data_IF_394878673157
#
_entry.id   IF_394878673157
#
_cell.length_a   1.000
_cell.length_b   1.000
_cell.length_c   1.000
_cell.angle_alpha   90.00
_cell.angle_beta   90.00
_cell.angle_gamma   90.00
#
_symmetry.space_group_name_H-M   'P 1'
#
loop_
_entity.id
_entity.type
_entity.pdbx_description
1 polymer ?
#
# COMPACT_ATOMS: atom_id res chain seq x y z
N UNK A 1 -36.52 -4.24 -10.98
CA UNK A 1 -36.36 -4.06 -9.76
C UNK A 1 -35.02 -4.72 -9.35
N UNK A 2 -34.17 -3.84 -9.00
CA UNK A 2 -32.83 -4.27 -8.78
C UNK A 2 -32.87 -4.73 -7.46
N UNK A 3 -32.52 -5.72 -6.89
CA UNK A 3 -32.24 -5.82 -4.93
C UNK A 3 -30.67 -5.00 -5.17
N UNK A 4 -30.84 -4.29 -4.24
CA UNK A 4 -29.47 -3.07 -3.90
C UNK A 4 -28.79 -4.30 -2.70
N UNK A 5 -28.22 -5.33 -3.24
CA UNK A 5 -26.75 -5.87 -2.44
C UNK A 5 -26.08 -4.50 -1.91
N UNK A 6 -26.02 -5.09 -0.35
CA UNK A 6 -25.03 -4.36 0.51
C UNK A 6 -23.93 -4.58 0.22
N UNK A 7 -23.05 -3.74 -0.21
CA UNK A 7 -21.57 -4.41 -0.77
C UNK A 7 -20.78 -4.63 1.14
N UNK A 8 -19.68 -5.63 1.16
CA UNK A 8 -19.18 -5.88 1.85
C UNK A 8 -18.08 -4.75 1.73
N UNK A 9 -17.18 -4.86 2.96
CA UNK A 9 -15.98 -4.06 3.38
C UNK A 9 -14.75 -4.36 2.76
N UNK A 10 -13.68 -3.56 2.67
CA UNK A 10 -12.27 -4.30 2.14
C UNK A 10 -12.00 -5.52 2.50
N UNK A 11 -12.29 -5.96 3.76
CA UNK A 11 -12.07 -7.84 3.67
C UNK A 11 -13.23 -8.78 3.24
N UNK A 12 -14.25 -8.51 2.78
CA UNK A 12 -15.02 -9.21 2.37
C UNK A 12 -16.16 -9.43 3.58
N UNK A 13 -16.16 -8.79 4.75
CA UNK A 13 -16.99 -8.77 5.85
C UNK A 13 -18.83 -7.77 5.99
N UNK A 14 -19.08 -8.11 6.29
CA UNK A 14 -19.67 -6.66 6.81
C UNK A 14 -19.35 -5.14 7.01
N UNK A 15 -19.81 -3.99 6.44
CA UNK A 15 -19.22 -3.40 6.37
C UNK A 15 -18.99 -2.71 7.61
N UNK A 16 -18.01 -2.50 8.56
CA UNK A 16 -17.93 -1.99 10.07
C UNK A 16 -17.06 -0.61 10.45
N UNK A 17 -17.56 0.32 10.59
CA UNK A 17 -15.89 1.31 10.85
C UNK A 17 -15.18 0.88 12.01
N UNK A 18 -15.69 -0.14 13.07
CA UNK A 18 -15.37 -0.67 14.02
C UNK A 18 -14.04 -2.02 13.61
N UNK A 19 -14.28 -2.55 12.79
CA UNK A 19 -13.46 -3.40 11.51
C UNK A 19 -12.26 -2.47 10.86
N UNK A 20 -12.05 -1.45 10.76
CA UNK A 20 -11.27 -0.79 9.87
C UNK A 20 -11.51 -1.04 8.04
N UNK A 21 -12.97 -1.52 7.87
CA UNK A 21 -13.38 -2.25 6.88
C UNK A 21 -13.64 -1.12 5.89
N UNK A 22 -14.24 -0.41 6.55
CA UNK A 22 -15.24 1.11 5.36
C UNK A 22 -13.73 1.61 4.30
N UNK A 23 -14.62 2.30 3.71
CA UNK A 23 -14.58 3.29 2.19
C UNK A 23 -15.35 4.39 2.99
N UNK A 24 -15.42 5.57 3.60
CA UNK A 24 -16.01 6.42 3.59
C UNK A 24 -16.40 7.46 2.54
N UNK A 25 -17.57 8.13 1.90
CA UNK A 25 -17.49 9.11 1.01
C UNK A 25 -16.59 10.45 1.45
N UNK A 26 -16.58 10.81 2.63
CA UNK A 26 -15.47 12.05 2.82
C UNK A 26 -14.16 11.59 3.17
N UNK A 27 -13.47 10.13 2.94
CA UNK A 27 -12.68 10.08 3.34
C UNK A 27 -11.40 10.78 2.06
N UNK A 28 -10.29 11.48 2.25
CA UNK A 28 -9.38 11.84 1.22
C UNK A 28 -8.77 11.45 0.39
N UNK A 29 -8.64 12.05 -1.06
CA UNK A 29 -8.51 11.37 -1.87
C UNK A 29 -7.83 10.39 -1.77
N UNK A 30 -6.14 10.62 -0.99
CA UNK A 30 -5.40 9.60 -1.24
C UNK A 30 -5.68 7.92 -0.14
N UNK A 31 -6.85 8.63 1.04
CA UNK A 31 -6.81 7.42 2.35
C UNK A 31 -8.01 6.51 0.91
N UNK A 32 -8.82 7.28 0.30
CA UNK A 32 -9.69 6.28 -0.43
C UNK A 32 -8.90 5.71 -1.28
N UNK A 33 -8.41 6.06 -2.11
CA UNK A 33 -7.66 5.31 -2.75
C UNK A 33 -7.05 4.30 -2.34
N UNK A 34 -6.01 4.41 -1.56
CA UNK A 34 -5.58 3.42 -0.63
C UNK A 34 -6.60 2.07 0.03
N UNK A 35 -7.26 2.70 0.44
CA UNK A 35 -8.79 1.73 0.80
C UNK A 35 -9.08 0.87 -0.30
N UNK A 36 -9.76 1.58 -0.84
CA UNK A 36 -10.10 0.82 -2.12
C UNK A 36 -8.71 -0.45 -3.11
N UNK A 37 -7.74 -0.06 -3.21
CA UNK A 37 -6.24 -0.53 -3.32
C UNK A 37 -6.09 -2.26 -2.06
N UNK A 38 -7.00 -2.14 -1.28
CA UNK A 38 -7.09 -2.90 -0.28
C UNK A 38 -7.86 -3.65 -0.10
N UNK A 39 -8.79 -4.22 -0.82
CA UNK A 39 -10.23 -4.57 -1.17
C UNK A 39 -9.75 -6.04 -1.73
N UNK A 40 -10.32 -7.19 -1.05
CA UNK A 40 -9.89 -8.28 -2.30
C UNK A 40 -10.82 -8.70 -3.21
N UNK A 41 -9.49 -9.54 -3.99
CA UNK A 41 -9.59 -9.71 -5.45
C UNK A 41 -10.74 -9.95 -5.97
N UNK A 42 -11.16 -10.98 -4.77
CA UNK A 42 -13.14 -11.55 -5.19
C UNK A 42 -13.81 -10.53 -4.96
N UNK A 43 -13.85 -9.27 -4.83
CA UNK A 43 -14.75 -8.39 -4.47
C UNK A 43 -14.73 -7.04 -5.30
N UNK A 44 -13.66 -6.91 -6.67
CA UNK A 44 -13.38 -6.17 -7.41
C UNK A 44 -14.77 -5.52 -8.39
N UNK A 45 -15.22 -7.00 -8.87
CA UNK A 45 -16.23 -6.60 -9.81
C UNK A 45 -17.34 -6.24 -9.68
N UNK A 46 -17.40 -6.72 -8.08
CA UNK A 46 -18.77 -6.21 -7.24
C UNK A 46 -18.58 -5.07 -7.17
N UNK A 47 -17.81 -4.61 -6.35
CA UNK A 47 -16.87 -3.13 -6.30
C UNK A 47 -17.12 -1.79 -7.69
N UNK A 48 -17.04 -2.71 -8.89
CA UNK A 48 -17.19 -1.78 -10.02
C UNK A 48 -18.75 -1.83 -10.53
N UNK A 49 -19.60 -2.91 -10.45
CA UNK A 49 -20.90 -3.02 -10.73
C UNK A 49 -21.64 -1.90 -9.56
N UNK A 50 -21.36 -2.01 -8.16
CA UNK A 50 -21.97 -1.09 -7.15
C UNK A 50 -21.79 0.27 -6.84
N UNK A 51 -20.27 0.83 -7.53
CA UNK A 51 -19.98 1.83 -6.90
C UNK A 51 -19.14 2.46 -8.00
N UNK A 52 -19.48 2.37 -9.44
CA UNK A 52 -18.33 3.31 -10.10
C UNK A 52 -19.56 3.29 -11.48
N UNK A 53 -19.31 4.03 -12.68
CA UNK A 53 -20.22 4.27 -14.02
C UNK A 53 -19.61 3.38 -15.25
N UNK A 54 -18.58 2.42 -14.82
CA UNK A 54 -17.92 1.82 -16.00
C UNK A 54 -18.73 0.72 -16.65
N UNK A 55 -18.34 0.99 -17.95
CA UNK A 55 -19.80 0.01 -18.19
C UNK A 55 -19.06 -1.64 -18.11
N UNK A 56 -20.41 -2.14 -18.43
CA UNK A 56 -19.86 -3.60 -17.86
C UNK A 56 -19.31 -4.63 -18.53
N UNK A 57 -19.27 -4.26 -20.36
CA UNK A 57 -18.31 -4.62 -21.24
C UNK A 57 -16.47 -4.35 -20.59
N UNK A 58 -16.59 -3.01 -20.21
CA UNK A 58 -15.37 -2.65 -20.16
C UNK A 58 -14.63 -3.41 -18.84
N UNK A 59 -15.98 -3.72 -17.41
CA UNK A 59 -15.42 -4.04 -16.37
C UNK A 59 -14.95 -5.63 -16.73
N UNK A 60 -15.75 -6.41 -17.91
CA UNK A 60 -15.18 -7.50 -18.35
C UNK A 60 -13.65 -8.13 -18.90
N UNK A 61 -13.37 -6.67 -18.87
CA UNK A 61 -11.67 -6.68 -19.92
C UNK A 61 -11.12 -6.24 -18.55
N UNK A 62 -11.21 -4.94 -18.00
CA UNK A 62 -10.70 -4.48 -17.08
C UNK A 62 -10.01 -6.02 -15.95
N UNK A 63 -11.26 -7.15 -15.65
CA UNK A 63 -11.21 -8.02 -14.92
C UNK A 63 -10.51 -9.35 -15.19
N UNK A 64 -9.65 -9.45 -16.96
CA UNK A 64 -9.14 -10.04 -16.89
C UNK A 64 -7.23 -9.63 -16.99
N UNK A 65 -7.31 -8.52 -16.68
CA UNK A 65 -5.94 -7.77 -16.27
C UNK A 65 -5.40 -8.46 -14.79
N UNK A 66 -4.22 -8.47 -14.64
CA UNK A 66 -3.65 -8.79 -12.71
C UNK A 66 -4.73 -7.82 -12.48
N UNK A 67 -4.79 -8.49 -10.66
CA UNK A 67 -5.85 -8.09 -9.92
C UNK A 67 -4.93 -6.69 -9.56
N UNK A 68 -4.43 -6.64 -9.35
CA UNK A 68 -3.54 -4.71 -8.88
C UNK A 68 -3.85 -3.88 -9.88
N UNK A 69 -3.88 -4.17 -11.27
CA UNK A 69 -4.16 -3.20 -12.55
C UNK A 69 -5.36 -3.25 -12.29
N UNK A 70 -6.64 -4.09 -12.17
CA UNK A 70 -7.92 -3.93 -12.20
C UNK A 70 -8.39 -2.56 -10.94
N UNK A 71 -7.99 -3.25 -8.98
CA UNK A 71 -8.13 -2.36 -8.60
C UNK A 71 -7.26 -0.79 -8.52
N UNK A 72 -6.38 -0.69 -9.21
CA UNK A 72 -5.65 0.52 -9.43
C UNK A 72 -7.07 1.26 -10.54
N UNK A 73 -7.71 0.90 -11.74
CA UNK A 73 -8.71 1.37 -12.25
C UNK A 73 -9.76 1.82 -11.56
N UNK A 74 -10.14 0.70 -10.09
CA UNK A 74 -11.32 0.87 -9.67
C UNK A 74 -10.92 2.06 -8.99
N UNK A 75 -9.97 1.84 -8.00
CA UNK A 75 -9.37 3.17 -7.06
C UNK A 75 -9.66 4.73 -7.78
N UNK A 76 -9.22 4.81 -8.73
CA UNK A 76 -9.62 5.59 -9.86
C UNK A 76 -10.58 6.16 -9.75
N UNK A 77 -11.64 5.50 -10.54
CA UNK A 77 -12.91 5.56 -10.60
C UNK A 77 -13.60 6.15 -9.50
N UNK A 78 -13.53 5.34 -8.53
CA UNK A 78 -13.67 5.65 -7.02
C UNK A 78 -13.96 7.08 -6.74
N UNK A 79 -12.75 7.52 -6.64
CA UNK A 79 -11.94 8.84 -6.26
C UNK A 79 -12.57 10.30 -7.15
N UNK A 80 -12.28 9.33 -8.31
CA UNK A 80 -12.86 10.60 -9.30
C UNK A 80 -14.33 10.82 -9.11
N UNK A 81 -14.80 9.90 -8.47
CA UNK A 81 -16.49 9.91 -8.29
C UNK A 81 -16.84 11.40 -7.53
N UNK A 82 -15.77 11.32 -6.32
CA UNK A 82 -15.89 12.07 -4.85
C UNK A 82 -15.08 12.97 -5.29
N UNK A 83 -14.22 13.01 -5.43
CA UNK A 83 -12.81 14.58 -5.35
C UNK A 83 -12.53 15.14 -6.69
N UNK A 84 -12.96 14.11 -7.85
CA UNK A 84 -13.00 14.41 -9.57
C UNK A 84 -11.51 14.23 -9.62
N UNK A 85 -11.41 14.65 -10.98
CA UNK A 85 -9.99 13.80 -12.01
C UNK A 85 -8.87 14.26 -11.74
N UNK A 86 -8.53 15.51 -11.37
CA UNK A 86 -7.37 16.11 -11.31
C UNK A 86 -6.86 15.36 -9.44
N UNK A 87 -7.42 15.44 -8.39
CA UNK A 87 -7.18 14.63 -7.48
C UNK A 87 -7.40 13.30 -7.32
N UNK A 88 -7.87 12.31 -8.38
CA UNK A 88 -7.37 11.15 -8.17
C UNK A 88 -6.40 10.59 -9.05
N UNK A 89 -5.71 11.71 -10.32
CA UNK A 89 -4.88 11.55 -10.85
C UNK A 89 -3.81 11.46 -9.89
N UNK A 90 -3.39 12.57 -8.88
CA UNK A 90 -2.67 12.68 -7.99
C UNK A 90 -2.54 12.01 -7.46
N UNK A 91 -3.68 11.39 -6.42
CA UNK A 91 -3.96 10.29 -5.35
C UNK A 91 -3.48 9.02 -6.27
N UNK A 92 -3.51 8.85 -7.07
CA UNK A 92 -3.10 7.60 -8.01
C UNK A 92 -1.71 7.65 -8.33
N UNK A 93 -0.88 9.29 -8.43
CA UNK A 93 0.35 8.90 -8.94
C UNK A 93 0.90 9.05 -7.33
N UNK A 94 0.46 9.50 -6.22
CA UNK A 94 1.02 9.53 -4.68
C UNK A 94 1.15 7.98 -4.42
N UNK A 95 0.05 6.69 -4.43
CA UNK A 95 0.04 5.63 -4.76
C UNK A 95 0.85 4.53 -5.17
N UNK A 96 1.28 4.88 -7.01
CA UNK A 96 2.46 4.37 -7.41
C UNK A 96 3.50 4.97 -6.61
N UNK A 97 3.65 6.46 -6.60
CA UNK A 97 4.96 6.40 -5.54
C UNK A 97 5.31 5.98 -4.37
N UNK A 98 3.89 5.60 -3.37
CA UNK A 98 4.39 5.50 -2.75
C UNK A 98 4.91 3.62 -2.55
N UNK A 99 4.30 3.57 -3.30
CA UNK A 99 3.85 1.82 -3.63
C UNK A 99 5.84 1.42 -4.67
N UNK A 100 6.04 2.16 -5.31
CA UNK A 100 7.01 2.26 -6.39
C UNK A 100 8.40 2.34 -5.41
N UNK A 101 8.56 3.63 -4.50
CA UNK A 101 9.57 3.82 -3.67
C UNK A 101 9.42 2.90 -2.08
N UNK A 102 8.66 1.73 -2.26
CA UNK A 102 8.48 0.73 -1.76
C UNK A 102 7.82 0.98 -0.56
N UNK A 103 7.16 1.85 -0.05
CA UNK A 103 6.13 1.85 1.24
C UNK A 103 6.78 2.19 2.34
N UNK A 104 8.07 3.40 2.50
CA UNK A 104 8.96 4.16 3.42
C UNK A 104 7.53 4.33 4.28
N UNK A 105 7.58 4.35 5.78
CA UNK A 105 6.60 5.00 6.06
C UNK A 105 6.83 5.98 7.16
N UNK A 106 6.11 7.41 7.35
CA UNK A 106 6.64 8.23 7.57
C UNK A 106 7.13 8.31 8.85
N UNK A 107 6.86 7.69 9.93
CA UNK A 107 7.29 7.54 11.39
C UNK A 107 8.24 6.43 10.83
N UNK A 108 9.63 6.59 10.93
CA UNK A 108 10.34 5.37 11.10
C UNK A 108 11.64 5.75 12.18
N UNK A 109 11.77 4.88 12.71
CA UNK A 109 12.67 4.72 14.06
C UNK A 109 14.26 5.16 13.47
N UNK A 110 14.36 5.89 14.25
CA UNK A 110 16.01 6.34 13.89
C UNK A 110 16.79 6.50 15.03
N UNK A 111 17.98 5.66 13.98
CA UNK A 111 19.41 5.58 14.88
C UNK A 111 20.42 6.63 14.71
N UNK A 112 21.09 7.41 15.33
CA UNK A 112 22.04 7.74 15.33
C UNK A 112 23.66 7.33 16.12
N UNK A 113 24.38 6.88 14.95
CA UNK A 113 25.70 5.89 15.32
C UNK A 113 26.91 6.69 14.39
N UNK A 114 28.31 6.15 15.11
CA UNK A 114 29.43 6.91 14.95
C UNK A 114 29.71 6.71 13.66
N UNK A 115 30.20 7.17 13.05
CA UNK A 115 31.10 6.92 11.20
C UNK A 115 31.97 6.23 11.72
N UNK A 116 31.89 4.97 10.60
CA UNK A 116 32.55 3.74 10.42
C UNK A 116 31.95 2.68 11.51
N UNK A 117 30.39 2.72 11.85
CA UNK A 117 29.82 1.85 12.39
C UNK A 117 29.62 0.69 11.75
N UNK A 118 30.06 -0.66 11.72
CA UNK A 118 29.27 -1.34 10.53
C UNK A 118 27.88 -1.50 10.42
N UNK A 119 27.11 -1.81 9.28
CA UNK A 119 25.44 -2.01 9.24
C UNK A 119 25.41 -3.15 9.73
N UNK A 120 26.09 -3.94 9.71
CA UNK A 120 25.23 -5.28 10.57
C UNK A 120 25.38 -5.38 11.95
N UNK A 121 26.12 -4.72 12.63
CA UNK A 121 26.07 -4.11 14.07
C UNK A 121 25.13 -3.27 14.66
N UNK A 122 24.75 -2.74 13.78
CA UNK A 122 23.46 -1.71 13.68
C UNK A 122 22.57 -2.57 13.65
N UNK A 123 22.12 -3.21 12.94
CA UNK A 123 20.58 -3.99 12.72
C UNK A 123 20.47 -4.76 13.56
N UNK A 124 21.68 -5.77 14.41
CA UNK A 124 21.96 -6.79 15.30
C UNK A 124 21.30 -5.87 17.03
N UNK A 125 21.81 -4.81 16.85
CA UNK A 125 21.71 -3.95 18.00
C UNK A 125 20.75 -3.52 18.63
N UNK A 126 19.95 -2.90 17.26
CA UNK A 126 18.33 -2.92 17.12
C UNK A 126 17.47 -3.88 17.03
N UNK A 127 17.69 -5.09 17.38
CA UNK A 127 16.95 -6.20 17.23
C UNK A 127 16.33 -6.54 15.95
N UNK A 128 16.96 -5.93 14.32
CA UNK A 128 16.06 -5.60 13.35
C UNK A 128 16.96 -7.13 12.76
N UNK A 129 17.94 -8.28 13.44
CA UNK A 129 18.72 -9.18 12.99
C UNK A 129 19.19 -9.94 14.16
N UNK A 130 19.03 -10.95 13.89
CA UNK A 130 19.87 -12.24 15.31
C UNK A 130 21.19 -12.49 15.06
N UNK A 131 22.06 -12.12 13.92
CA UNK A 131 23.46 -12.34 13.83
C UNK A 131 23.97 -11.48 12.54
N UNK A 132 25.55 -11.85 12.54
CA UNK A 132 26.60 -11.40 11.83
C UNK A 132 26.28 -12.31 9.96
N UNK A 133 25.48 -13.38 10.41
CA UNK A 133 24.94 -14.46 9.62
C UNK A 133 24.13 -14.37 8.60
N UNK A 134 23.32 -14.03 9.72
CA UNK A 134 21.41 -13.33 9.11
C UNK A 134 21.57 -12.57 8.10
N UNK A 135 22.62 -11.06 8.25
CA UNK A 135 22.59 -10.21 7.44
C UNK A 135 23.70 -10.40 6.24
N UNK A 136 24.81 -11.60 6.09
CA UNK A 136 25.42 -11.27 5.10
C UNK A 136 24.23 -12.18 4.12
N UNK A 137 23.55 -13.57 4.57
CA UNK A 137 22.46 -14.13 3.82
C UNK A 137 21.34 -13.04 3.08
N UNK A 138 21.08 -12.46 3.88
CA UNK A 138 19.68 -11.16 3.85
C UNK A 138 20.22 -10.41 2.68
N UNK A 139 21.25 -9.87 2.98
CA UNK A 139 22.05 -9.11 2.20
C UNK A 139 22.49 -9.50 0.83
N UNK A 140 23.13 -10.88 0.71
CA UNK A 140 23.28 -11.69 -0.49
C UNK A 140 21.91 -11.82 -1.12
N UNK A 141 20.89 -11.93 -0.61
CA UNK A 141 19.40 -12.56 -1.08
C UNK A 141 18.83 -11.15 -1.62
N UNK A 142 19.48 -10.04 -1.59
CA UNK A 142 18.86 -9.00 -2.14
C UNK A 142 17.46 -8.04 -1.00
N UNK A 143 17.31 -8.58 0.32
CA UNK A 143 16.26 -8.42 1.27
C UNK A 143 16.39 -7.58 2.30
N UNK A 144 17.73 -6.87 1.64
CA UNK A 144 18.39 -5.69 2.97
C UNK A 144 18.65 -4.60 1.51
N UNK A 145 17.71 -3.42 1.68
CA UNK A 145 18.06 -2.65 0.58
C UNK A 145 17.88 -1.38 1.07
N UNK A 146 18.89 -0.08 0.69
CA UNK A 146 19.05 0.74 1.47
C UNK A 146 17.94 1.62 0.19
N UNK A 147 17.27 2.84 0.58
CA UNK A 147 16.34 3.42 0.24
C UNK A 147 16.97 5.28 0.20
N UNK A 148 15.97 6.21 0.27
CA UNK A 148 16.22 7.41 0.81
C UNK A 148 16.88 7.68 1.93
N UNK A 149 17.51 8.73 1.63
CA UNK A 149 18.14 9.83 3.01
C UNK A 149 18.53 8.35 4.28
N UNK A 150 19.06 7.40 4.31
CA UNK A 150 19.96 6.87 5.03
C UNK A 150 18.62 5.64 5.64
N UNK A 151 17.54 5.60 5.08
CA UNK A 151 16.93 4.25 5.35
C UNK A 151 16.39 3.12 4.72
N UNK A 152 17.03 1.97 5.39
CA UNK A 152 17.14 0.97 5.30
C UNK A 152 15.90 0.03 5.15
N UNK A 153 15.40 -0.78 4.37
CA UNK A 153 14.53 -2.11 4.04
C UNK A 153 15.06 -3.21 4.81
N UNK A 154 14.44 -3.94 5.62
CA UNK A 154 14.26 -5.26 5.53
C UNK A 154 13.60 -6.19 5.40
N UNK A 155 13.32 -7.14 4.07
CA UNK A 155 11.92 -7.78 3.82
C UNK A 155 11.10 -6.32 3.42
N UNK A 156 9.57 -6.79 3.59
CA UNK A 156 8.42 -5.70 3.46
C UNK A 156 7.96 -4.86 4.15
N UNK A 157 8.11 -5.07 5.51
CA UNK A 157 7.89 -3.80 6.60
C UNK A 157 8.90 -3.71 7.72
N UNK A 158 9.77 -4.18 7.74
CA UNK A 158 11.05 -3.10 8.70
C UNK A 158 11.49 -2.68 8.42
N UNK A 159 11.96 -1.54 8.33
CA UNK A 159 12.30 0.11 8.68
C UNK A 159 13.39 0.68 9.75
N UNK A 160 14.30 0.96 9.00
CA UNK A 160 15.64 1.86 10.24
C UNK A 160 15.85 2.70 9.45
N UNK A 161 16.06 4.04 9.66
CA UNK A 161 16.50 5.19 9.57
C UNK A 161 17.67 5.17 10.36
N UNK A 162 19.46 5.31 9.64
CA UNK A 162 20.55 5.42 10.21
C UNK A 162 20.94 7.04 9.71
N UNK A 163 21.60 7.48 10.47
CA UNK A 163 22.23 8.61 10.27
C UNK A 163 23.86 8.64 11.33
N UNK A 164 24.62 8.69 10.34
CA UNK A 164 25.85 8.79 10.77
C UNK A 164 26.57 10.26 11.38
N UNK A 165 27.08 10.18 12.25
CA UNK A 165 27.80 11.18 12.87
C UNK A 165 28.88 11.33 13.11
#
# INVERSE_FOLDING_TARGET
GGMTELIEGTDGRKMSSSWGNVINITDEPNDMFGKVMSIRDELIGKYFTACTRVAMEEVEEILKSHPKEAKMRLALEITKIYHGEDEARKAQDNFENTFAKGGVPEDIYTVEVPTGTELADIFIANGMLSSKSEFTRLNKEGAIKEMENGVYRIGKHRFLKIIFK
#
